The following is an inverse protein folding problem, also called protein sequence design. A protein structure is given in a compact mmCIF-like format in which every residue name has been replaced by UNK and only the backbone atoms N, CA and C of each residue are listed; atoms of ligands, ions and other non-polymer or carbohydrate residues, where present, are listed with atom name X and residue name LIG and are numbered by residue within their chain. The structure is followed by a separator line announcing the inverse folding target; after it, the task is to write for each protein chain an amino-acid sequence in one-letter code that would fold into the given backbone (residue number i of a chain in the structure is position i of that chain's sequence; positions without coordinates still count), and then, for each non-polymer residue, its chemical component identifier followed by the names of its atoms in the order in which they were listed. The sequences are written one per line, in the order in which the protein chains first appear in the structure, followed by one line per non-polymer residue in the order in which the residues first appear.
data_IF_156119798857
#
_entry.id   IF_156119798857
#
_cell.length_a   1.000
_cell.length_b   1.000
_cell.length_c   1.000
_cell.angle_alpha   90.00
_cell.angle_beta   90.00
_cell.angle_gamma   90.00
#
_symmetry.space_group_name_H-M   'P 1'
#
loop_
_entity.id
_entity.type
_entity.pdbx_description
1 polymer ?
#
# COMPACT_ATOMS: atom_id res chain seq x y z
N UNK A 1 8.29 -20.83 4.14
CA UNK A 1 8.13 -19.41 4.71
C UNK A 1 8.08 -18.88 3.73
N UNK A 2 7.10 -18.16 3.53
CA UNK A 2 7.32 -16.68 2.41
C UNK A 2 8.59 -15.79 2.95
N UNK A 3 9.49 -15.24 2.35
CA UNK A 3 10.23 -14.36 2.66
C UNK A 3 9.58 -13.36 2.68
N UNK A 4 9.15 -12.55 4.40
CA UNK A 4 8.18 -11.03 4.80
C UNK A 4 9.01 -10.24 3.69
N UNK A 5 8.87 -10.10 2.65
CA UNK A 5 9.39 -8.96 2.06
C UNK A 5 8.47 -7.21 1.92
N UNK A 6 9.47 -6.96 2.61
CA UNK A 6 8.91 -5.47 2.83
C UNK A 6 8.46 -4.51 1.89
N UNK A 7 8.46 -5.09 0.37
CA UNK A 7 8.29 -4.97 -0.74
C UNK A 7 7.88 -6.17 -1.56
N UNK A 8 6.30 -5.99 -1.73
CA UNK A 8 5.78 -7.00 -3.01
C UNK A 8 5.16 -6.01 -4.38
N UNK A 9 5.83 -6.54 -5.39
CA UNK A 9 5.27 -6.63 -6.72
C UNK A 9 4.41 -6.77 -7.22
N UNK A 10 3.10 -6.21 -7.15
CA UNK A 10 1.86 -6.34 -7.79
C UNK A 10 1.51 -6.00 -9.23
N UNK A 11 1.43 -6.79 -9.82
CA UNK A 11 0.43 -6.45 -11.46
C UNK A 11 -0.69 -6.52 -11.41
N UNK A 12 -1.79 -5.89 -11.47
CA UNK A 12 -3.34 -5.41 -11.76
C UNK A 12 -3.39 -6.27 -12.79
N UNK A 13 -4.31 -7.66 -12.78
CA UNK A 13 -4.94 -7.88 -14.00
C UNK A 13 -6.13 -7.15 -14.78
N UNK A 14 -6.98 -6.30 -14.16
CA UNK A 14 -7.92 -5.69 -15.46
C UNK A 14 -7.23 -4.64 -15.55
N UNK A 15 -6.46 -3.64 -15.03
CA UNK A 15 -5.56 -2.34 -15.94
C UNK A 15 -4.31 -2.98 -16.53
N UNK A 16 -3.55 -3.74 -16.23
CA UNK A 16 -2.22 -3.79 -16.35
C UNK A 16 -0.69 -2.79 -15.98
N UNK A 17 -1.54 -2.37 -15.09
CA UNK A 17 -0.88 -1.41 -14.40
C UNK A 17 -0.13 -2.42 -13.25
N UNK A 18 1.32 -1.91 -12.74
CA UNK A 18 1.82 -2.02 -11.90
C UNK A 18 2.01 -1.38 -10.79
N UNK A 19 2.10 -2.18 -9.63
CA UNK A 19 1.95 -1.48 -7.94
C UNK A 19 3.47 -2.00 -7.39
N UNK A 20 3.75 -1.16 -6.47
CA UNK A 20 4.82 -1.21 -5.41
C UNK A 20 4.20 -1.24 -4.40
N UNK A 21 3.59 -2.70 -3.61
CA UNK A 21 3.33 -2.18 -2.23
C UNK A 21 3.89 -2.85 -1.10
N UNK A 22 4.66 -1.11 0.09
CA UNK A 22 5.46 -1.21 0.91
C UNK A 22 5.36 -1.35 2.33
N UNK A 23 5.77 -1.88 2.87
CA UNK A 23 5.39 -1.71 4.62
C UNK A 23 6.43 -1.16 5.18
N UNK A 24 6.68 -0.01 5.78
CA UNK A 24 7.90 0.23 6.51
C UNK A 24 7.34 0.39 8.34
N UNK A 25 8.36 0.45 8.83
CA UNK A 25 8.28 0.72 10.35
C UNK A 25 8.55 2.23 10.36
N UNK A 26 7.31 2.87 10.79
CA UNK A 26 7.78 4.19 10.95
C UNK A 26 8.55 4.56 12.41
N UNK A 27 7.80 4.06 13.35
CA UNK A 27 8.13 4.22 15.21
C UNK A 27 7.85 2.79 15.81
N UNK A 28 8.10 2.86 16.88
CA UNK A 28 7.82 1.80 18.03
C UNK A 28 6.75 1.15 17.86
N UNK A 29 6.14 1.60 17.65
CA UNK A 29 4.37 1.03 17.40
C UNK A 29 3.25 1.87 16.28
N UNK A 30 4.29 1.67 14.99
CA UNK A 30 3.63 2.66 14.40
C UNK A 30 4.16 2.29 12.70
N UNK A 31 3.20 1.23 12.18
CA UNK A 31 3.97 0.52 11.35
C UNK A 31 3.22 1.41 9.90
N UNK A 32 3.52 1.69 8.32
CA UNK A 32 3.46 2.41 7.05
C UNK A 32 3.14 1.57 5.92
N UNK A 33 1.82 1.29 5.83
CA UNK A 33 1.73 0.20 4.05
C UNK A 33 1.28 1.37 3.23
N UNK A 34 2.54 1.59 2.42
CA UNK A 34 2.23 2.55 1.30
C UNK A 34 1.76 1.62 0.25
N UNK A 35 1.55 2.27 -1.06
CA UNK A 35 1.19 1.84 -2.44
C UNK A 35 1.50 2.39 -3.22
N UNK A 36 2.41 2.26 -4.07
CA UNK A 36 3.13 2.79 -5.66
C UNK A 36 2.87 2.63 -6.82
N UNK A 37 2.08 2.93 -7.64
CA UNK A 37 1.88 3.05 -8.80
C UNK A 37 3.65 3.08 -9.22
N UNK A 38 3.81 1.80 -9.84
CA UNK A 38 5.23 1.75 -11.20
C UNK A 38 4.74 1.35 -12.16
N UNK A 39 6.25 1.56 -13.03
CA UNK A 39 6.58 1.23 -14.18
C UNK A 39 6.78 0.08 -14.91
N UNK A 40 7.09 -0.73 -16.00
CA UNK A 40 7.14 -2.16 -16.29
C UNK A 40 8.51 -2.80 -15.27
N UNK A 41 9.76 -1.87 -14.77
CA UNK A 41 10.41 -2.12 -14.06
C UNK A 41 10.37 -2.71 -12.50
N UNK A 42 9.14 -2.22 -12.40
CA UNK A 42 8.82 -1.87 -10.52
C UNK A 42 9.52 -0.94 -10.31
N UNK A 43 9.95 0.04 -10.57
CA UNK A 43 9.92 1.76 -10.06
C UNK A 43 9.19 2.38 -9.90
N UNK A 44 9.10 3.11 -8.34
CA UNK A 44 7.86 3.87 -8.49
C UNK A 44 7.89 4.98 -9.22
N UNK A 45 6.86 5.38 -9.89
CA UNK A 45 6.83 7.18 -10.37
C UNK A 45 6.81 7.78 -10.33
N UNK A 46 6.51 8.36 -8.63
CA UNK A 46 6.92 9.00 -7.20
C UNK A 46 7.19 8.47 -6.58
N UNK A 47 8.33 8.38 -5.98
CA UNK A 47 8.88 7.79 -4.96
C UNK A 47 8.25 8.37 -3.45
N UNK A 48 8.73 9.77 -3.40
CA UNK A 48 7.56 10.78 -2.23
C UNK A 48 6.16 10.53 -2.31
N UNK A 49 5.43 10.47 -3.07
CA UNK A 49 4.05 10.32 -3.35
C UNK A 49 3.56 9.19 -3.52
N UNK A 50 3.22 8.34 -2.24
CA UNK A 50 2.51 7.09 -2.42
C UNK A 50 0.75 7.37 -2.81
N UNK A 51 0.30 6.53 -3.77
CA UNK A 51 -0.75 6.71 -4.17
C UNK A 51 -2.13 6.15 -2.71
N UNK A 52 -1.25 5.38 -2.18
CA UNK A 52 -1.78 5.22 -0.54
C UNK A 52 -1.45 5.12 0.00
N UNK A 53 -1.34 5.79 1.40
CA UNK A 53 -0.68 5.47 2.66
C UNK A 53 -1.60 5.06 3.52
N UNK A 54 -1.04 3.91 4.10
CA UNK A 54 -2.30 3.69 5.55
C UNK A 54 -1.36 3.25 6.75
N UNK A 55 -1.52 3.81 7.72
CA UNK A 55 -0.63 3.57 9.01
C UNK A 55 -2.12 2.51 10.04
N UNK A 56 -1.05 1.59 10.98
CA UNK A 56 -1.35 0.54 11.20
C UNK A 56 -0.58 0.70 13.01
N UNK A 57 -1.37 0.68 13.91
CA UNK A 57 -0.28 0.33 15.34
C UNK A 57 0.39 -0.78 15.51
N UNK A 58 0.15 -2.18 15.13
CA UNK A 58 0.24 -3.78 15.18
C UNK A 58 0.99 -4.16 13.83
N UNK A 59 2.64 -5.03 14.32
CA UNK A 59 3.03 -5.37 13.09
C UNK A 59 1.99 -6.64 12.48
N UNK A 60 0.95 -7.17 12.74
CA UNK A 60 0.39 -8.43 12.32
C UNK A 60 -0.49 -7.28 11.41
N UNK A 61 -1.36 -6.60 12.24
CA UNK A 61 -2.37 -5.74 11.19
C UNK A 61 -1.65 -4.61 9.95
N UNK A 62 -0.65 -4.55 10.35
CA UNK A 62 0.90 -3.97 8.92
C UNK A 62 0.29 -4.85 8.03
N UNK A 63 0.99 -6.16 8.14
CA UNK A 63 1.18 -7.79 7.16
C UNK A 63 -0.28 -8.19 7.53
N UNK A 64 -1.53 -7.85 7.56
CA UNK A 64 -2.52 -8.56 6.99
C UNK A 64 -2.73 -7.05 5.97
N UNK A 65 -3.04 -6.19 6.03
CA UNK A 65 -3.12 -5.53 5.59
C UNK A 65 -2.46 -4.98 4.03
N UNK A 66 -1.37 -5.33 4.17
CA UNK A 66 -0.26 -5.45 3.21
C UNK A 66 -0.65 -6.80 2.34
N UNK A 67 -0.88 -8.02 2.93
CA UNK A 67 -1.31 -8.81 1.80
C UNK A 67 -2.62 -8.99 1.33
N UNK A 68 -3.57 -7.98 2.24
CA UNK A 68 -5.10 -8.03 1.63
C UNK A 68 -4.69 -6.36 0.24
N UNK A 69 -4.10 -5.77 0.56
CA UNK A 69 -3.96 -4.92 -0.31
C UNK A 69 -3.49 -5.56 -1.60
N UNK A 70 -2.20 -6.51 -1.72
CA UNK A 70 -1.27 -7.29 -2.59
C UNK A 70 -2.39 -7.90 -3.59
N UNK A 71 -3.55 -8.42 -2.62
CA UNK A 71 -4.05 -9.47 -3.51
C UNK A 71 -5.49 -8.20 -3.92
N UNK A 72 -5.61 -7.44 -3.46
CA UNK A 72 -6.95 -6.69 -4.23
C UNK A 72 -6.43 -5.80 -5.40
N UNK A 73 -5.16 -5.33 -5.21
CA UNK A 73 -4.42 -4.84 -5.98
C UNK A 73 -4.26 -5.58 -7.43
N UNK A 74 -4.35 -6.52 -7.20
CA UNK A 74 -4.18 -8.21 -8.19
C UNK A 74 -5.23 -8.14 -8.74
N UNK A 75 -6.50 -8.49 -8.63
CA UNK A 75 -7.91 -8.32 -9.45
C UNK A 75 -9.04 -7.50 -9.58
N UNK A 76 -9.37 -6.03 -8.65
CA UNK A 76 -9.38 -5.29 -8.55
C UNK A 76 -9.25 -3.83 -9.10
N UNK A 77 -9.92 -3.11 -9.40
CA UNK A 77 -9.17 -1.34 -10.09
C UNK A 77 -8.86 -0.78 -9.10
N UNK A 78 -7.70 -0.52 -8.98
CA UNK A 78 -7.03 0.66 -8.14
C UNK A 78 -7.50 1.87 -8.12
N UNK A 79 -8.08 2.14 -8.52
CA UNK A 79 -9.07 3.48 -8.59
C UNK A 79 -10.08 3.72 -7.20
N UNK A 80 -10.71 2.24 -6.98
CA UNK A 80 -11.97 1.66 -6.07
C UNK A 80 -11.34 1.22 -4.86
N UNK A 81 -10.49 0.68 -4.98
CA UNK A 81 -9.19 0.43 -3.64
C UNK A 81 -8.84 1.90 -2.98
N UNK A 82 -8.43 2.22 -3.65
CA UNK A 82 -8.37 3.97 -3.00
C UNK A 82 -8.82 4.69 -2.72
N UNK A 83 -10.05 4.48 -3.09
CA UNK A 83 -11.39 5.33 -2.71
C UNK A 83 -11.73 4.76 -1.70
N UNK A 84 -12.29 3.29 -1.57
CA UNK A 84 -12.62 2.58 -0.44
C UNK A 84 -11.93 2.97 0.92
N UNK A 85 -10.63 2.81 0.68
CA UNK A 85 -9.22 3.49 1.72
C UNK A 85 -9.62 4.44 2.13
N UNK A 86 -9.16 5.58 1.17
CA UNK A 86 -9.96 7.43 1.43
C UNK A 86 -10.59 7.23 2.26
N UNK A 87 -12.01 7.48 2.19
CA UNK A 87 -13.23 7.26 2.91
C UNK A 87 -13.29 6.41 4.06
N UNK A 88 -12.62 5.36 4.13
CA UNK A 88 -12.47 5.08 5.70
C UNK A 88 -11.82 5.12 6.53
N UNK A 89 -10.69 6.63 6.09
CA UNK A 89 -9.26 7.01 6.93
C UNK A 89 -10.14 8.34 7.32
N UNK A 90 -10.71 8.77 8.28
CA UNK A 90 -10.96 10.48 8.80
C UNK A 90 -9.97 11.04 8.55
N UNK A 91 -9.82 12.56 8.07
CA UNK A 91 -8.89 13.44 7.88
C UNK A 91 -8.33 13.39 9.16
N UNK A 92 -7.02 13.18 9.49
CA UNK A 92 -6.20 13.42 10.83
C UNK A 92 -6.19 14.74 10.64
N UNK A 93 -6.58 16.02 11.39
CA UNK A 93 -6.53 17.31 10.97
C UNK A 93 -5.05 17.88 11.19
N UNK A 94 -4.38 18.59 10.26
CA UNK A 94 -3.07 19.00 10.52
C UNK A 94 -2.72 19.62 11.89
N UNK A 95 -2.29 18.92 12.51
CA UNK A 95 -1.66 19.62 13.80
C UNK A 95 -1.18 21.01 13.61
N UNK A 96 -1.60 21.87 13.97
CA UNK A 96 -0.48 23.56 14.34
C UNK A 96 0.63 23.01 14.88
#
# INVERSE_FOLDING_TARGET
MAEKGLFNKVKNKPTRRRFVVSTIRKDENLFETAVFEANFFYLPRRRNQPDLALETSTPDEAWDLHAKLAVRLTHEYPARIIQDYCELTPPTPPQD
#
